data_IF_859300427567
#
_entry.id   IF_859300427567
#
_cell.length_a   1.000
_cell.length_b   1.000
_cell.length_c   1.000
_cell.angle_alpha   90.00
_cell.angle_beta   90.00
_cell.angle_gamma   90.00
#
_symmetry.space_group_name_H-M   'P 1'
#
loop_
_entity.id
_entity.type
_entity.pdbx_description
1 polymer ?
#
# COMPACT_ATOMS: atom_id res chain seq x y z
N UNK A 1 8.17 -36.75 1.99
CA UNK A 1 7.39 -35.87 1.35
C UNK A 1 5.80 -35.69 1.85
N UNK A 2 4.76 -36.30 2.57
CA UNK A 2 3.52 -35.84 3.27
C UNK A 2 3.82 -35.49 4.50
N UNK A 3 5.26 -36.05 5.61
CA UNK A 3 5.32 -35.75 6.49
C UNK A 3 5.81 -33.91 6.47
N UNK A 4 6.46 -33.49 5.78
CA UNK A 4 7.07 -32.14 5.26
C UNK A 4 6.44 -30.90 4.55
N UNK A 5 5.06 -31.76 3.60
CA UNK A 5 3.79 -31.04 3.44
C UNK A 5 3.22 -30.41 4.57
N UNK A 6 3.40 -31.60 5.45
CA UNK A 6 2.41 -31.14 6.92
C UNK A 6 2.89 -30.22 7.95
N UNK A 7 4.31 -30.28 8.20
CA UNK A 7 4.88 -29.10 8.75
C UNK A 7 4.99 -28.00 7.91
N UNK A 8 5.04 -27.88 7.22
CA UNK A 8 5.23 -26.72 6.03
C UNK A 8 3.93 -26.20 6.13
N UNK A 9 2.34 -26.91 6.25
CA UNK A 9 0.93 -26.58 6.35
C UNK A 9 1.04 -26.06 7.77
N UNK A 10 1.46 -26.81 9.08
CA UNK A 10 1.67 -26.54 10.11
C UNK A 10 2.14 -24.88 10.53
N UNK A 11 3.30 -24.63 10.37
CA UNK A 11 4.19 -23.47 9.87
C UNK A 11 3.72 -22.72 9.45
N UNK A 12 2.56 -22.51 8.25
CA UNK A 12 2.18 -21.64 7.54
C UNK A 12 0.89 -21.42 7.78
N UNK A 13 -0.08 -22.16 8.40
CA UNK A 13 -0.90 -21.99 9.21
C UNK A 13 -1.50 -20.62 9.93
N UNK A 14 -0.68 -20.10 10.93
CA UNK A 14 -0.64 -18.72 11.16
C UNK A 14 -0.70 -17.86 10.40
N UNK A 15 0.06 -17.88 9.46
CA UNK A 15 -0.05 -16.68 8.61
C UNK A 15 -1.15 -16.67 7.55
N UNK A 16 -1.28 -17.97 7.14
CA UNK A 16 -2.28 -18.39 6.54
C UNK A 16 -3.86 -17.58 7.21
N UNK A 17 -3.73 -17.89 8.13
CA UNK A 17 -5.60 -17.68 8.86
C UNK A 17 -5.16 -15.95 9.07
N UNK A 18 -4.06 -15.16 9.72
CA UNK A 18 -3.94 -13.64 9.39
C UNK A 18 -4.43 -13.08 8.21
N UNK A 19 -3.54 -13.59 6.66
CA UNK A 19 -3.58 -13.03 5.86
C UNK A 19 -5.25 -13.54 4.98
N UNK A 20 -5.54 -14.18 5.69
CA UNK A 20 -7.16 -14.86 5.58
C UNK A 20 -8.39 -13.60 6.44
N UNK A 21 -7.88 -13.21 7.45
CA UNK A 21 -8.56 -12.21 8.07
C UNK A 21 -8.21 -10.90 7.31
N UNK A 22 -7.08 -10.07 6.99
CA UNK A 22 -6.86 -9.28 6.73
C UNK A 22 -7.76 -9.25 5.49
N UNK A 23 -7.09 -9.84 4.55
CA UNK A 23 -8.33 -10.10 3.38
C UNK A 23 -9.82 -9.81 3.34
N UNK A 24 -10.54 -10.73 4.09
CA UNK A 24 -12.13 -10.43 4.81
C UNK A 24 -11.92 -9.03 5.22
N UNK A 25 -11.65 -8.50 5.88
CA UNK A 25 -11.34 -7.20 6.71
C UNK A 25 -11.18 -6.33 5.75
N UNK A 26 -10.32 -6.47 4.53
CA UNK A 26 -10.29 -5.46 3.09
C UNK A 26 -11.12 -5.26 2.54
N UNK A 27 -12.18 -6.75 2.32
CA UNK A 27 -13.49 -6.97 1.25
C UNK A 27 -14.23 -5.89 1.64
N UNK A 28 -14.60 -6.21 3.45
CA UNK A 28 -15.39 -5.55 4.23
C UNK A 28 -15.52 -4.33 3.80
N UNK A 29 -14.37 -3.57 4.40
CA UNK A 29 -13.98 -2.18 4.80
C UNK A 29 -12.81 -1.59 3.89
N UNK A 30 -12.72 -1.76 2.84
CA UNK A 30 -11.66 -1.20 1.81
C UNK A 30 -11.12 0.00 2.04
N UNK A 31 -11.44 0.88 2.23
CA UNK A 31 -11.09 2.51 2.36
C UNK A 31 -10.69 2.39 4.32
N UNK A 32 -11.18 2.01 4.78
CA UNK A 32 -10.78 2.15 6.71
C UNK A 32 -9.54 1.08 6.62
N UNK A 33 -9.16 -0.14 5.92
CA UNK A 33 -8.36 -0.98 6.09
C UNK A 33 -6.88 -0.49 5.34
N UNK A 34 -7.78 0.01 4.30
CA UNK A 34 -6.03 1.06 3.44
C UNK A 34 -5.90 1.82 4.03
N UNK A 35 -6.59 3.11 4.27
CA UNK A 35 -5.84 4.25 5.70
C UNK A 35 -5.86 3.91 7.05
N UNK A 36 -5.49 2.99 7.29
CA UNK A 36 -5.59 2.52 9.08
C UNK A 36 -3.85 1.37 8.10
N UNK A 37 -3.85 0.46 7.52
CA UNK A 37 -2.27 0.19 7.02
C UNK A 37 -2.05 0.89 6.38
N UNK A 38 -2.02 2.33 5.39
CA UNK A 38 -0.80 2.84 4.98
C UNK A 38 -0.91 3.75 6.26
N UNK A 39 -1.43 4.13 6.96
CA UNK A 39 -0.92 5.21 8.30
C UNK A 39 0.21 4.37 8.31
N UNK A 40 -0.32 3.02 9.45
CA UNK A 40 0.74 2.55 10.47
C UNK A 40 2.00 2.35 9.82
N UNK A 41 1.72 1.73 8.41
CA UNK A 41 3.11 1.21 7.32
C UNK A 41 3.75 2.81 7.30
N UNK A 42 3.30 3.99 7.26
CA UNK A 42 4.33 5.39 7.07
C UNK A 42 4.75 5.80 7.84
N UNK A 43 3.78 5.55 9.35
CA UNK A 43 4.34 5.77 10.06
C UNK A 43 6.01 5.05 10.94
N UNK A 44 5.90 3.49 11.01
CA UNK A 44 6.72 2.59 11.13
C UNK A 44 7.82 2.70 10.62
N UNK A 45 7.52 3.18 9.14
CA UNK A 45 8.85 3.21 8.29
C UNK A 45 9.65 4.32 8.12
N UNK A 46 8.96 5.30 9.17
CA UNK A 46 9.95 6.59 9.41
C UNK A 46 10.16 6.71 10.66
N UNK A 47 9.62 5.84 11.56
CA UNK A 47 10.05 5.53 13.11
C UNK A 47 11.37 4.68 12.77
N UNK A 48 11.42 4.21 11.67
CA UNK A 48 12.50 3.00 11.63
C UNK A 48 13.20 3.39 10.83
N UNK A 49 13.34 4.82 10.09
CA UNK A 49 14.23 5.84 8.87
C UNK A 49 14.88 6.79 10.38
N UNK A 50 14.13 7.44 11.04
CA UNK A 50 14.79 7.99 11.68
C UNK A 50 16.06 7.73 13.16
N UNK A 51 15.37 6.84 13.63
CA UNK A 51 15.64 5.59 14.86
C UNK A 51 17.33 4.21 14.08
N UNK A 52 17.08 3.49 13.25
CA UNK A 52 17.63 2.70 13.02
C UNK A 52 18.58 2.92 11.45
N UNK A 53 18.04 4.06 10.57
CA UNK A 53 18.41 4.16 9.20
C UNK A 53 19.53 5.27 9.44
N UNK A 54 19.27 6.73 10.07
CA UNK A 54 19.81 7.97 10.74
C UNK A 54 20.36 7.88 12.04
N UNK A 55 19.99 7.00 13.21
CA UNK A 55 20.58 6.86 14.69
C UNK A 55 20.10 8.09 14.79
N UNK A 56 19.17 8.53 15.02
CA UNK A 56 18.72 10.30 15.47
C UNK A 56 18.05 9.89 17.10
N UNK A 57 18.91 11.29 17.78
CA UNK A 57 19.05 10.87 19.23
C UNK A 57 17.55 11.47 19.24
N UNK A 58 17.31 12.62 18.76
CA UNK A 58 15.98 13.27 19.04
C UNK A 58 14.91 12.88 18.09
N UNK A 59 13.59 12.69 18.22
CA UNK A 59 13.01 12.91 17.11
C UNK A 59 11.99 13.52 16.72
N UNK A 60 11.93 13.27 15.17
CA UNK A 60 11.67 14.57 14.60
C UNK A 60 10.32 13.98 14.22
N UNK A 61 8.88 15.21 15.36
CA UNK A 61 7.90 14.60 15.23
C UNK A 61 7.03 15.51 13.97
N UNK A 62 7.57 16.59 13.71
CA UNK A 62 7.06 17.40 12.57
C UNK A 62 7.28 16.45 10.84
N UNK A 63 8.07 15.96 10.97
CA UNK A 63 8.40 14.96 9.64
C UNK A 63 7.51 13.73 9.77
N UNK A 64 7.08 13.17 11.44
CA UNK A 64 6.57 12.37 11.64
C UNK A 64 5.20 12.60 11.15
N UNK A 65 4.56 13.54 11.72
CA UNK A 65 3.16 13.97 11.32
C UNK A 65 2.86 13.81 9.87
N UNK A 66 4.29 14.71 9.20
CA UNK A 66 3.57 14.89 7.58
C UNK A 66 3.77 13.32 7.00
N UNK A 67 4.63 12.43 6.93
CA UNK A 67 4.42 10.98 7.13
C UNK A 67 3.18 10.26 6.98
N UNK A 68 2.40 10.62 8.35
CA UNK A 68 1.29 9.98 9.10
C UNK A 68 0.19 10.67 7.84
N UNK A 69 0.31 12.19 7.86
CA UNK A 69 -0.90 12.93 6.98
C UNK A 69 -1.09 12.24 5.84
N UNK A 70 0.49 11.87 4.82
CA UNK A 70 0.81 11.51 3.53
C UNK A 70 0.05 9.63 3.44
N UNK A 71 0.46 9.22 4.61
CA UNK A 71 0.44 7.88 4.41
C UNK A 71 -1.67 7.59 5.11
N UNK A 72 -2.12 9.08 5.66
CA UNK A 72 -3.74 8.47 5.46
C UNK A 72 -4.40 9.47 4.51
N UNK A 73 -4.10 10.41 4.56
CA UNK A 73 -4.91 11.20 3.06
C UNK A 73 -4.46 10.96 1.67
N UNK A 74 -3.48 10.92 1.00
CA UNK A 74 -2.60 10.86 0.14
C UNK A 74 -2.81 8.43 -0.12
N UNK A 75 -2.15 8.21 0.90
CA UNK A 75 -2.11 6.50 0.38
C UNK A 75 -3.41 5.90 0.89
N UNK A 76 -4.31 6.54 1.70
CA UNK A 76 -5.15 5.92 2.43
C UNK A 76 -6.40 6.35 1.50
N UNK A 77 -6.43 7.43 1.27
CA UNK A 77 -7.92 8.05 0.28
C UNK A 77 -7.58 8.19 -0.73
N UNK A 78 -6.76 8.80 -1.08
CA UNK A 78 -6.59 9.51 -2.80
C UNK A 78 -6.14 7.90 -3.68
N UNK A 79 -4.66 7.03 -3.02
CA UNK A 79 -4.84 5.95 -3.20
C UNK A 79 -5.82 4.75 -4.10
N UNK A 80 -6.88 4.60 -2.82
CA UNK A 80 -7.78 4.01 -2.64
C UNK A 80 -9.22 4.51 -3.81
N UNK A 81 -9.67 5.81 -3.91
CA UNK A 81 -9.84 6.11 -5.07
C UNK A 81 -9.17 5.75 -6.42
N UNK A 82 -8.01 6.13 -6.70
CA UNK A 82 -7.37 5.98 -7.68
C UNK A 82 -7.35 4.71 -8.51
N UNK A 83 -7.06 3.46 -7.25
CA UNK A 83 -6.92 2.33 -7.50
C UNK A 83 -8.51 1.39 -7.83
N UNK A 84 -8.99 1.58 -6.82
CA UNK A 84 -10.76 0.90 -6.43
C UNK A 84 -11.55 1.31 -7.44
N UNK A 85 -11.71 2.73 -7.88
CA UNK A 85 -12.61 3.24 -8.60
C UNK A 85 -12.32 3.48 -10.47
N UNK A 86 -10.90 4.23 -10.42
CA UNK A 86 -10.76 4.97 -11.58
C UNK A 86 -10.21 3.93 -12.14
N UNK A 87 -9.16 2.75 -11.89
CA UNK A 87 -8.08 1.25 -12.50
C UNK A 87 -9.53 0.73 -12.71
N UNK A 88 -10.13 0.95 -11.82
CA UNK A 88 -12.01 -0.31 -12.34
C UNK A 88 -12.87 0.39 -13.54
N UNK A 89 -13.07 1.40 -13.22
CA UNK A 89 -13.38 2.47 -14.75
C UNK A 89 -12.78 1.77 -15.48
N UNK A 90 -11.39 2.64 -15.41
CA UNK A 90 -10.72 2.86 -17.14
C UNK A 90 -9.99 1.42 -17.53
N UNK A 91 -9.78 0.25 -16.51
CA UNK A 91 -8.96 -1.13 -17.13
C UNK A 91 -10.27 -1.61 -16.78
N UNK A 92 -11.11 -1.82 -16.35
CA UNK A 92 -12.37 -3.29 -16.10
C UNK A 92 -12.51 -3.27 -17.59
N UNK A 93 -13.28 -2.65 -18.18
CA UNK A 93 -13.57 -2.90 -20.05
C UNK A 93 -12.46 -3.80 -20.26
N UNK A 94 -11.22 -3.10 -20.23
CA UNK A 94 -10.06 -3.98 -21.03
C UNK A 94 -9.78 -5.20 -20.62
N UNK A 95 -9.79 -5.17 -19.21
CA UNK A 95 -9.29 -6.49 -18.47
C UNK A 95 -11.21 -7.85 -18.71
N UNK A 96 -12.04 -7.46 -18.70
CA UNK A 96 -13.38 -8.15 -18.93
C UNK A 96 -13.02 -8.41 -20.61
N UNK A 97 -12.28 -8.12 -21.86
CA UNK A 97 -12.00 -8.28 -22.62
C UNK A 97 -10.60 -9.16 -22.93
N UNK A 98 -9.57 -8.63 -22.73
CA UNK A 98 -8.40 -9.36 -23.00
C UNK A 98 -7.98 -10.48 -22.05
N UNK A 99 -8.66 -10.10 -20.56
CA UNK A 99 -8.24 -10.84 -19.24
C UNK A 99 -7.02 -10.08 -18.46
N UNK A 100 -6.50 -10.33 -17.13
CA UNK A 100 -5.64 -9.84 -16.01
C UNK A 100 -4.29 -9.38 -16.92
N UNK A 101 -3.57 -10.60 -17.41
CA UNK A 101 -2.39 -10.75 -17.74
C UNK A 101 -2.29 -9.84 -19.28
N UNK A 102 -2.87 -9.38 -19.93
CA UNK A 102 -2.77 -8.52 -20.83
C UNK A 102 -2.74 -6.98 -20.17
N UNK A 103 -3.45 -7.01 -19.57
CA UNK A 103 -3.92 -5.57 -19.07
C UNK A 103 -3.26 -4.97 -17.90
N UNK A 104 -2.09 -6.23 -17.60
CA UNK A 104 -1.11 -5.93 -16.42
C UNK A 104 0.12 -4.93 -16.67
N UNK A 105 0.28 -4.97 -17.90
CA UNK A 105 1.64 -3.89 -18.37
C UNK A 105 0.76 -2.58 -18.62
N UNK A 106 -0.29 -2.79 -18.68
CA UNK A 106 -0.86 -1.18 -19.12
C UNK A 106 -1.06 -0.68 -17.68
N UNK A 107 -1.82 -1.55 -16.86
CA UNK A 107 -1.82 -0.98 -15.57
C UNK A 107 -0.59 -0.54 -14.84
N UNK A 108 0.36 -1.38 -14.79
CA UNK A 108 1.72 -0.81 -14.39
C UNK A 108 2.01 0.56 -15.00
N UNK A 109 2.28 0.52 -16.69
CA UNK A 109 2.13 1.67 -17.00
C UNK A 109 1.42 3.34 -17.00
N UNK A 110 0.80 2.83 -16.33
CA UNK A 110 -0.38 4.06 -16.01
C UNK A 110 0.63 4.20 -14.38
N UNK A 111 0.35 3.04 -13.36
CA UNK A 111 1.06 3.46 -12.18
C UNK A 111 2.37 4.26 -12.21
N UNK A 112 3.23 3.69 -13.13
CA UNK A 112 4.12 3.77 -12.67
C UNK A 112 5.56 4.77 -13.26
N UNK A 113 4.29 5.01 -14.89
CA UNK A 113 4.95 5.74 -15.68
C UNK A 113 4.39 7.12 -15.75
N UNK A 114 2.96 7.32 -15.32
CA UNK A 114 1.98 8.29 -15.17
C UNK A 114 2.12 8.94 -13.90
N UNK A 115 1.66 8.26 -12.77
CA UNK A 115 0.73 8.49 -11.47
C UNK A 115 2.01 9.00 -10.60
N UNK A 116 2.88 7.76 -10.68
CA UNK A 116 4.47 8.07 -9.37
C UNK A 116 5.10 9.26 -10.03
N UNK A 117 5.57 9.24 -11.00
CA UNK A 117 6.25 10.84 -11.49
C UNK A 117 5.45 12.00 -11.78
N UNK A 118 3.96 11.98 -11.58
CA UNK A 118 3.79 13.10 -12.17
C UNK A 118 2.84 13.81 -10.82
N UNK A 119 2.61 12.85 -10.00
CA UNK A 119 1.21 12.92 -8.73
C UNK A 119 1.74 12.64 -7.92
N UNK A 120 2.62 11.32 -7.44
CA UNK A 120 2.88 11.02 -5.87
C UNK A 120 3.98 11.63 -6.17
N UNK A 121 5.60 11.95 -6.86
CA UNK A 121 6.43 12.46 -6.05
C UNK A 121 6.70 13.82 -5.86
N UNK A 122 5.82 14.54 -7.02
CA UNK A 122 5.93 16.16 -6.61
C UNK A 122 4.89 16.36 -5.14
N UNK A 123 3.53 15.75 -5.12
CA UNK A 123 2.65 15.56 -3.76
C UNK A 123 3.85 15.20 -2.56
N UNK A 124 4.12 14.49 -2.38
CA UNK A 124 5.30 13.77 -1.24
C UNK A 124 6.34 14.84 -1.37
N UNK A 125 7.22 15.40 -2.27
CA UNK A 125 8.01 16.72 -1.89
C UNK A 125 7.13 17.35 -1.50
N UNK A 126 6.49 18.30 -1.90
CA UNK A 126 5.47 19.38 -0.98
C UNK A 126 5.15 19.20 0.32
N UNK A 127 4.87 18.18 0.64
CA UNK A 127 4.68 17.89 1.82
C UNK A 127 5.49 17.71 3.02
N UNK A 128 6.89 17.08 2.12
CA UNK A 128 8.07 17.22 3.04
C UNK A 128 8.61 18.45 2.86
N UNK A 129 8.67 19.30 1.56
CA UNK A 129 8.97 20.62 1.62
C UNK A 129 8.60 21.81 2.71
N UNK A 130 6.93 21.00 3.17
CA UNK A 130 6.48 22.07 3.96
C UNK A 130 6.52 21.96 5.90
#
# INVERSE_FOLDING_TARGET
>A
MAQLAQLGRTLLAPFASVAGWYNRTAQLHPLSTGVVTTGLKTSAADIFAQKVVEGREDFDYTRHAAFCAFGFAYLGGFQYWLYNVKFAQWCGPLTRAFGHRATAPIKTFIDQGIHHPLIYFPSFFTIKAA
#
